data_IF_685570258831
#
_entry.id   IF_685570258831
#
_cell.length_a   1.000
_cell.length_b   1.000
_cell.length_c   1.000
_cell.angle_alpha   90.00
_cell.angle_beta   90.00
_cell.angle_gamma   90.00
#
_symmetry.space_group_name_H-M   'P 1'
#
loop_
_entity.id
_entity.type
_entity.pdbx_description
1 polymer ?
#
# COMPACT_ATOMS: atom_id res chain seq x y z
N UNK A 1 51.15 -64.88 18.62
CA UNK A 1 50.02 -63.68 17.60
C UNK A 1 48.88 -64.17 17.95
N UNK A 2 48.06 -63.35 18.61
CA UNK A 2 46.41 -63.02 18.39
C UNK A 2 46.35 -61.86 17.83
N UNK A 3 45.42 -61.60 16.95
CA UNK A 3 44.73 -61.00 16.60
C UNK A 3 43.91 -60.39 17.53
N UNK A 4 43.56 -59.08 17.80
CA UNK A 4 42.32 -58.64 18.28
C UNK A 4 41.50 -58.06 17.67
N UNK A 5 40.23 -58.71 17.00
CA UNK A 5 39.47 -57.67 16.52
C UNK A 5 38.45 -56.86 17.31
N UNK A 6 38.83 -55.49 16.87
CA UNK A 6 38.29 -54.37 17.61
C UNK A 6 36.63 -54.08 16.42
N UNK A 7 35.45 -54.45 17.39
CA UNK A 7 34.23 -54.39 16.57
C UNK A 7 34.09 -52.90 17.00
N UNK A 8 33.85 -52.04 15.96
CA UNK A 8 33.09 -50.82 15.93
C UNK A 8 31.69 -51.00 16.03
N UNK A 9 30.76 -50.60 17.18
CA UNK A 9 29.37 -50.30 17.53
C UNK A 9 28.83 -48.95 16.98
N UNK A 10 28.70 -49.06 15.70
CA UNK A 10 28.11 -47.82 14.96
C UNK A 10 26.67 -47.23 16.00
N UNK A 11 26.35 -46.09 16.71
CA UNK A 11 24.72 -45.62 17.63
C UNK A 11 24.50 -44.67 16.35
N UNK A 12 23.70 -44.99 15.91
CA UNK A 12 22.84 -44.41 14.79
C UNK A 12 21.98 -43.72 16.06
N UNK A 13 22.38 -42.01 16.25
CA UNK A 13 21.90 -41.59 16.55
C UNK A 13 20.51 -40.76 16.21
N UNK A 14 19.24 -41.70 16.29
CA UNK A 14 18.18 -40.70 15.55
C UNK A 14 17.78 -39.60 15.73
N UNK A 15 18.40 -38.43 15.62
CA UNK A 15 17.14 -37.19 15.35
C UNK A 15 16.11 -36.93 15.17
N UNK A 16 15.20 -36.58 16.39
CA UNK A 16 14.16 -36.39 15.87
C UNK A 16 13.64 -34.56 16.01
N UNK A 17 13.72 -34.35 15.03
CA UNK A 17 13.39 -32.97 14.65
C UNK A 17 11.92 -32.54 14.93
N UNK A 18 11.77 -32.25 16.18
CA UNK A 18 9.92 -31.87 16.09
C UNK A 18 9.99 -30.80 15.61
N UNK A 19 9.41 -30.52 14.22
CA UNK A 19 8.98 -29.71 13.60
C UNK A 19 7.70 -28.64 14.33
N UNK A 20 7.95 -27.93 15.08
CA UNK A 20 6.86 -26.98 15.56
C UNK A 20 6.31 -26.07 14.35
N UNK A 21 4.59 -26.76 14.10
CA UNK A 21 3.99 -26.22 13.18
C UNK A 21 3.52 -24.94 13.93
N UNK A 22 3.97 -24.01 12.88
CA UNK A 22 3.58 -22.17 13.50
C UNK A 22 2.37 -22.42 13.12
N UNK A 23 1.52 -22.18 14.86
CA UNK A 23 -0.15 -21.70 14.46
C UNK A 23 -0.32 -20.91 13.40
N UNK A 24 -1.06 -21.06 11.80
CA UNK A 24 -1.48 -20.50 11.21
C UNK A 24 -2.49 -19.36 11.49
N UNK A 25 -1.57 -18.06 11.42
CA UNK A 25 -2.37 -16.68 11.95
C UNK A 25 -3.70 -16.89 10.78
N UNK A 26 -5.50 -16.99 11.74
CA UNK A 26 -6.18 -16.80 10.67
C UNK A 26 -6.10 -15.88 9.32
N UNK A 27 -6.00 -16.58 8.51
CA UNK A 27 -6.03 -15.35 6.92
C UNK A 27 -7.05 -14.18 7.57
N UNK A 28 -7.18 -13.28 7.65
CA UNK A 28 -8.00 -12.47 7.37
C UNK A 28 -8.45 -12.33 5.82
N UNK A 29 -9.72 -12.49 5.62
CA UNK A 29 -10.87 -12.53 4.42
C UNK A 29 -10.04 -11.41 3.83
N UNK A 30 -9.60 -11.74 2.63
CA UNK A 30 -8.45 -10.48 1.41
C UNK A 30 -9.76 -9.88 1.07
N UNK A 31 -10.14 -8.74 1.63
CA UNK A 31 -10.73 -7.61 0.63
C UNK A 31 -9.54 -7.20 0.01
N UNK A 32 -9.71 -7.06 -1.13
CA UNK A 32 -8.97 -6.11 -2.31
C UNK A 32 -8.48 -4.83 -1.45
N UNK A 33 -7.48 -4.68 -1.50
CA UNK A 33 -6.66 -3.52 -0.53
C UNK A 33 -7.17 -2.09 -1.81
N UNK A 34 -7.54 -2.34 -3.11
CA UNK A 34 -7.64 -1.02 -4.17
C UNK A 34 -8.95 -1.43 -4.71
N UNK A 35 -9.37 -0.45 -5.19
CA UNK A 35 -10.17 -0.78 -6.68
C UNK A 35 -9.35 -1.05 -7.88
N UNK A 36 -10.75 -2.14 -8.30
CA UNK A 36 -10.15 -3.07 -9.59
C UNK A 36 -10.20 -2.04 -10.77
N UNK A 37 -9.11 -2.22 -12.00
CA UNK A 37 -9.26 -1.35 -13.13
C UNK A 37 -11.14 -1.71 -13.83
N UNK A 38 -11.02 -0.17 -14.17
CA UNK A 38 -12.51 -0.10 -15.37
C UNK A 38 -11.52 0.63 -16.62
N UNK A 39 -12.21 0.68 -17.16
CA UNK A 39 -11.61 1.12 -19.09
C UNK A 39 -12.18 2.66 -18.94
N UNK A 40 -10.48 2.99 -19.26
CA UNK A 40 -10.38 4.46 -18.90
C UNK A 40 -9.95 5.33 -20.26
N UNK A 41 -10.66 6.73 -20.36
CA UNK A 41 -9.83 7.38 -21.46
C UNK A 41 -8.37 7.84 -21.06
N UNK A 42 -7.88 8.07 -20.08
CA UNK A 42 -6.74 8.52 -19.12
C UNK A 42 -6.22 6.84 -19.07
N UNK A 43 -4.43 7.35 -19.45
CA UNK A 43 -3.88 6.60 -19.17
C UNK A 43 -3.13 6.49 -17.69
N UNK A 44 -2.76 5.44 -17.39
CA UNK A 44 -1.71 5.25 -15.67
C UNK A 44 -0.49 6.30 -15.67
N UNK A 45 -0.14 6.18 -16.61
CA UNK A 45 1.47 7.43 -16.68
C UNK A 45 0.70 8.54 -16.91
N UNK A 46 -0.36 9.30 -17.64
CA UNK A 46 -1.04 10.11 -17.31
C UNK A 46 -1.44 10.41 -15.54
N UNK A 47 -2.42 10.30 -14.86
CA UNK A 47 -2.34 9.83 -13.76
C UNK A 47 -1.45 10.34 -12.70
N UNK A 48 -0.54 9.49 -12.70
CA UNK A 48 0.62 9.28 -11.64
C UNK A 48 1.85 10.68 -12.14
N UNK A 49 1.84 11.57 -13.51
CA UNK A 49 2.25 12.24 -13.57
C UNK A 49 1.40 13.60 -12.59
N UNK A 50 0.42 13.56 -13.21
CA UNK A 50 -0.97 14.80 -12.57
C UNK A 50 -0.79 14.49 -11.26
N UNK A 51 -0.96 13.29 -10.17
CA UNK A 51 -0.47 13.43 -8.84
C UNK A 51 0.90 13.82 -8.34
N UNK A 52 1.70 13.74 -9.27
CA UNK A 52 3.24 14.15 -8.81
C UNK A 52 3.21 15.90 -8.79
N UNK A 53 2.55 16.15 -9.84
CA UNK A 53 2.90 17.54 -10.59
C UNK A 53 1.83 18.58 -8.98
N UNK A 54 0.30 17.83 -8.87
CA UNK A 54 -0.61 18.39 -7.77
C UNK A 54 0.81 18.63 -6.14
N UNK A 55 1.22 17.37 -6.51
CA UNK A 55 1.64 17.39 -4.59
C UNK A 55 3.05 17.57 -4.31
N UNK A 56 3.99 18.19 -6.00
CA UNK A 56 5.01 18.60 -6.16
C UNK A 56 4.55 20.86 -5.47
N UNK A 57 3.41 21.04 -6.33
CA UNK A 57 2.90 22.55 -6.65
C UNK A 57 2.07 22.74 -5.27
N UNK A 58 1.28 21.85 -4.65
CA UNK A 58 0.99 22.17 -3.33
C UNK A 58 2.58 22.01 -1.94
N UNK A 59 3.45 21.38 -2.01
CA UNK A 59 4.11 21.66 -1.24
C UNK A 59 5.20 22.90 -1.10
N UNK A 60 5.13 23.43 -2.87
CA UNK A 60 5.94 24.28 -2.89
C UNK A 60 5.14 25.57 -2.49
N UNK A 61 4.30 25.71 -2.84
CA UNK A 61 3.02 26.91 -1.73
C UNK A 61 3.07 26.91 -0.26
N UNK A 62 3.11 25.41 0.60
CA UNK A 62 3.47 25.06 1.88
C UNK A 62 4.64 25.44 2.50
N UNK A 63 6.00 25.68 1.71
CA UNK A 63 7.69 25.98 2.14
C UNK A 63 7.99 24.67 2.23
N UNK A 64 8.00 23.92 1.30
CA UNK A 64 8.43 22.43 0.94
C UNK A 64 7.65 21.20 1.09
N UNK A 65 6.79 21.18 1.95
CA UNK A 65 5.98 20.02 2.26
C UNK A 65 4.62 19.77 2.00
N UNK A 66 4.19 18.96 1.25
CA UNK A 66 3.44 18.22 1.14
C UNK A 66 1.91 18.17 2.77
N UNK A 67 0.93 19.11 2.64
CA UNK A 67 0.19 18.91 4.17
C UNK A 67 -1.37 18.07 3.57
N UNK A 68 -1.12 16.72 4.73
CA UNK A 68 -2.71 16.47 4.58
C UNK A 68 -3.13 16.65 6.53
N UNK A 69 -4.16 16.93 5.99
CA UNK A 69 -5.21 16.41 7.56
C UNK A 69 -5.65 15.02 7.66
N UNK A 70 -5.20 14.52 9.01
CA UNK A 70 -5.05 13.41 9.55
C UNK A 70 -6.59 13.41 10.12
N UNK A 71 -7.61 13.07 9.63
CA UNK A 71 -9.07 13.16 10.58
C UNK A 71 -9.27 12.45 11.73
N UNK A 72 -8.05 10.80 11.40
CA UNK A 72 -7.79 9.66 12.44
C UNK A 72 -7.28 10.54 14.01
N UNK A 73 -5.90 11.06 13.70
CA UNK A 73 -5.40 11.63 14.43
C UNK A 73 -5.51 12.91 15.07
N UNK A 74 -6.65 13.97 14.10
CA UNK A 74 -6.86 15.19 14.33
C UNK A 74 -5.38 15.86 14.38
N UNK A 75 -4.68 15.61 13.05
CA UNK A 75 -3.40 15.99 13.29
C UNK A 75 -3.00 16.73 11.73
N UNK A 76 -2.11 17.74 11.08
CA UNK A 76 -1.65 18.09 10.25
C UNK A 76 -0.28 17.55 9.83
N UNK A 77 -0.74 16.33 8.63
CA UNK A 77 0.80 15.83 8.52
C UNK A 77 1.72 16.59 7.32
N UNK A 78 3.16 16.72 7.49
CA UNK A 78 3.51 17.01 6.64
C UNK A 78 4.91 16.43 6.25
N UNK A 79 4.42 15.86 5.07
CA UNK A 79 4.49 14.98 3.92
C UNK A 79 5.47 15.47 3.10
N UNK A 80 6.77 13.96 2.72
CA UNK A 80 7.57 14.27 1.62
C UNK A 80 7.30 12.96 1.06
N UNK A 81 7.08 13.24 -0.65
CA UNK A 81 6.62 11.91 -1.18
C UNK A 81 7.55 10.98 -1.65
N UNK A 82 7.93 9.96 -1.18
CA UNK A 82 8.57 8.93 -1.34
C UNK A 82 8.29 7.97 -2.64
N UNK A 83 6.67 7.63 -3.23
CA UNK A 83 6.89 6.65 -3.94
C UNK A 83 5.27 7.22 -4.45
N UNK A 84 5.14 6.87 -6.21
CA UNK A 84 3.95 6.51 -6.69
C UNK A 84 3.62 4.96 -6.65
N UNK A 85 2.34 4.34 -6.34
CA UNK A 85 2.29 2.77 -6.95
C UNK A 85 1.46 3.27 -8.08
N UNK A 86 2.63 3.08 -9.24
CA UNK A 86 2.41 2.97 -10.76
C UNK A 86 1.39 1.76 -11.39
N UNK A 87 1.91 0.50 -10.75
CA UNK A 87 0.67 -0.48 -10.71
C UNK A 87 -0.50 -0.61 -10.23
N UNK A 88 -0.77 0.33 -9.23
CA UNK A 88 -2.22 0.20 -8.84
C UNK A 88 -2.96 1.30 -9.47
N UNK A 89 -2.44 2.34 -10.22
CA UNK A 89 -3.03 3.35 -10.59
C UNK A 89 -4.38 2.73 -11.91
N UNK A 90 -5.65 3.65 -11.22
CA UNK A 90 -6.75 2.67 -12.47
C UNK A 90 -8.28 3.96 -12.34
N UNK A 91 -8.54 3.43 -13.33
CA UNK A 91 -9.93 4.01 -13.48
C UNK A 91 -10.90 3.61 -12.70
N UNK A 92 -11.82 4.26 -11.72
CA UNK A 92 -12.51 3.65 -10.73
C UNK A 92 -14.24 3.86 -11.12
N UNK A 93 -14.66 4.96 -12.35
CA UNK A 93 -15.72 5.16 -13.53
C UNK A 93 -15.65 6.30 -13.43
N UNK A 94 -17.02 7.31 -14.24
CA UNK A 94 -17.69 8.59 -13.60
C UNK A 94 -16.02 9.44 -13.61
N UNK A 95 -15.09 8.96 -14.66
CA UNK A 95 -14.07 10.33 -14.77
C UNK A 95 -12.85 10.08 -13.81
N UNK A 96 -12.72 9.22 -12.54
CA UNK A 96 -12.22 9.30 -11.60
C UNK A 96 -11.55 8.26 -11.66
N UNK A 97 -10.34 8.81 -10.79
CA UNK A 97 -9.18 7.36 -10.84
C UNK A 97 -8.54 7.84 -9.61
N UNK A 98 -8.12 6.32 -9.87
CA UNK A 98 -7.20 6.21 -7.84
C UNK A 98 -5.89 6.03 -7.97
N UNK A 99 -4.81 6.51 -7.10
CA UNK A 99 -3.75 6.69 -6.96
C UNK A 99 -3.39 6.08 -5.43
N UNK A 100 -2.32 5.35 -5.26
CA UNK A 100 -1.71 5.77 -3.76
C UNK A 100 0.11 5.72 -3.59
N UNK A 101 0.06 6.27 -2.92
CA UNK A 101 1.31 6.79 -2.64
C UNK A 101 2.10 6.78 -1.34
N UNK A 102 2.97 6.56 -1.14
CA UNK A 102 3.85 6.59 0.00
C UNK A 102 4.32 7.96 0.50
N UNK A 103 4.40 7.87 1.64
CA UNK A 103 4.92 9.41 1.92
C UNK A 103 5.85 9.46 3.30
N UNK A 104 7.45 9.99 3.22
CA UNK A 104 7.72 9.95 4.93
C UNK A 104 7.12 11.09 5.37
N UNK A 105 6.41 11.59 6.23
CA UNK A 105 6.03 12.65 7.58
C UNK A 105 7.44 12.85 8.52
N UNK A 106 7.38 14.16 8.55
CA UNK A 106 8.12 14.67 9.29
C UNK A 106 7.85 14.24 10.85
N UNK A 107 7.15 13.28 11.22
CA UNK A 107 7.04 12.85 12.78
C UNK A 107 7.97 11.22 12.81
N UNK A 108 8.77 10.88 11.42
CA UNK A 108 9.21 9.85 11.10
C UNK A 108 8.60 8.34 10.72
N UNK A 109 7.04 8.94 10.46
CA UNK A 109 6.41 7.97 10.20
C UNK A 109 6.24 7.62 8.72
N UNK A 110 5.69 6.27 8.35
CA UNK A 110 5.25 5.98 6.65
C UNK A 110 4.01 5.94 6.93
N UNK A 111 3.50 6.97 6.01
CA UNK A 111 1.91 6.78 5.47
C UNK A 111 1.95 6.54 3.97
N UNK A 112 0.97 5.94 3.59
CA UNK A 112 -0.08 5.40 2.32
C UNK A 112 -1.19 6.52 2.52
N UNK A 113 -1.08 7.15 1.23
CA UNK A 113 -2.35 7.89 0.87
C UNK A 113 -2.95 7.34 -0.18
N UNK A 114 -4.36 7.10 -0.23
CA UNK A 114 -5.13 6.89 -1.30
C UNK A 114 -5.52 8.57 -2.36
N UNK A 115 -5.61 8.55 -3.32
CA UNK A 115 -5.33 9.96 -4.10
C UNK A 115 -6.79 9.56 -4.86
N UNK A 116 -7.50 10.51 -5.01
CA UNK A 116 -8.57 10.37 -6.36
C UNK A 116 -8.24 11.91 -7.01
N UNK A 117 -8.40 11.72 -8.46
CA UNK A 117 -8.74 12.71 -9.24
C UNK A 117 -9.43 12.20 -10.16
N UNK A 118 -10.19 13.71 -10.58
CA UNK A 118 -11.46 13.60 -11.35
C UNK A 118 -11.37 14.33 -12.72
N UNK A 119 -11.20 13.75 -13.57
CA UNK A 119 -10.92 14.59 -15.01
C UNK A 119 -11.44 13.83 -16.71
N UNK A 120 -11.96 14.49 -17.46
CA UNK A 120 -11.98 13.61 -18.85
C UNK A 120 -10.67 13.62 -19.81
N UNK A 121 -9.74 14.28 -19.48
CA UNK A 121 -8.23 14.05 -20.34
C UNK A 121 -7.28 14.47 -19.36
N UNK A 122 -5.66 14.19 -20.05
CA UNK A 122 -4.62 14.29 -19.07
C UNK A 122 -4.36 15.63 -18.39
N UNK A 123 -4.69 16.55 -19.15
CA UNK A 123 -4.64 18.30 -19.19
C UNK A 123 -5.75 18.21 -18.11
N UNK A 124 -6.37 17.61 -17.87
CA UNK A 124 -8.14 18.06 -17.09
C UNK A 124 -8.11 16.91 -15.78
N UNK A 125 -7.20 16.88 -14.96
CA UNK A 125 -7.37 16.11 -14.12
C UNK A 125 -7.13 16.99 -12.66
N UNK A 126 -8.00 16.79 -12.05
CA UNK A 126 -8.17 17.68 -10.92
C UNK A 126 -8.33 16.62 -9.47
N UNK A 127 -7.16 16.86 -8.28
CA UNK A 127 -7.28 16.14 -7.10
C UNK A 127 -9.14 16.56 -6.70
N UNK A 128 -9.79 15.24 -6.31
CA UNK A 128 -10.99 15.46 -5.54
C UNK A 128 -11.02 14.96 -4.14
N UNK A 129 -10.29 13.99 -3.84
CA UNK A 129 -9.89 14.01 -2.33
C UNK A 129 -8.60 13.10 -1.96
N UNK A 130 -8.24 12.92 -0.66
CA UNK A 130 -7.25 12.56 -0.10
C UNK A 130 -7.34 11.78 0.81
N UNK A 131 -7.09 10.73 1.32
CA UNK A 131 -7.45 10.20 2.74
C UNK A 131 -6.35 9.17 2.80
N UNK A 132 -5.81 9.58 4.21
CA UNK A 132 -5.02 7.96 4.84
C UNK A 132 -5.18 6.65 5.05
N UNK A 133 -4.40 6.06 4.71
CA UNK A 133 -4.99 5.14 4.15
C UNK A 133 -4.08 3.90 5.19
N UNK A 134 -3.10 4.31 5.04
CA UNK A 134 -2.30 3.49 6.23
C UNK A 134 -1.00 4.24 6.34
N UNK A 135 -1.03 3.56 7.93
CA UNK A 135 0.15 4.23 9.22
C UNK A 135 1.46 3.13 9.47
N UNK A 136 2.65 3.16 8.95
CA UNK A 136 3.01 2.33 8.98
C UNK A 136 3.18 0.44 8.77
N UNK A 137 2.54 0.97 7.44
CA UNK A 137 1.84 -0.10 6.53
C UNK A 137 0.72 -0.84 7.06
N UNK A 138 0.15 -0.07 8.45
CA UNK A 138 -1.35 -0.99 9.16
C UNK A 138 -2.31 0.06 8.39
N UNK A 139 -3.46 -0.97 7.37
CA UNK A 139 -4.32 -0.51 6.95
C UNK A 139 -5.74 0.27 7.87
N UNK A 140 -6.16 1.82 7.09
CA UNK A 140 -7.31 2.35 8.40
C UNK A 140 -8.26 1.26 7.90
N UNK A 141 -8.79 1.08 6.31
CA UNK A 141 -9.65 0.74 6.10
C UNK A 141 -9.44 -0.25 5.07
N UNK A 142 -10.14 -1.14 4.11
CA UNK A 142 -10.02 -1.78 2.84
C UNK A 142 -11.18 -1.32 1.77
N UNK A 143 -11.32 -2.30 0.85
CA UNK A 143 -12.33 -1.42 -0.37
C UNK A 143 -13.18 -2.77 -0.90
N UNK A 144 -14.40 -2.49 -0.82
CA UNK A 144 -15.32 -3.22 -1.25
C UNK A 144 -16.31 -2.63 -2.98
N UNK A 145 -16.24 -3.56 -3.43
CA UNK A 145 -17.39 -3.50 -4.62
C UNK A 145 -18.81 -3.91 -4.37
N UNK A 146 -19.65 -2.60 -4.24
CA UNK A 146 -21.16 -2.80 -4.08
C UNK A 146 -21.90 -2.47 -5.00
N UNK A 147 -22.62 -3.54 -5.90
CA UNK A 147 -23.81 -2.64 -7.32
C UNK A 147 -22.77 -2.09 -8.07
N UNK A 148 -21.58 -2.19 -8.22
CA UNK A 148 -20.25 -1.18 -9.19
C UNK A 148 -19.78 -0.04 -8.39
N UNK A 149 -19.98 0.19 -7.13
CA UNK A 149 -19.67 1.48 -6.63
C UNK A 149 -18.46 0.78 -5.74
N UNK A 150 -17.52 1.11 -5.69
CA UNK A 150 -16.72 0.74 -4.77
C UNK A 150 -16.31 1.76 -3.41
N UNK A 151 -16.72 1.27 -2.06
CA UNK A 151 -16.70 1.83 -0.57
C UNK A 151 -15.97 0.79 0.48
N UNK A 152 -15.53 1.99 1.02
CA UNK A 152 -14.49 1.52 2.42
C UNK A 152 -14.85 1.11 2.85
N UNK A 153 -14.70 -0.23 3.82
CA UNK A 153 -14.65 -1.15 4.49
C UNK A 153 -13.78 -0.69 5.78
N UNK A 154 -14.27 -1.05 7.46
CA UNK A 154 -13.55 -1.11 8.41
C UNK A 154 -13.52 -2.18 8.96
#
# INVERSE_FOLDING_TARGET
MKYFSIICNSLLLVSLSFMGEHPEHPEHPEHPEHPSKKTTSVSAQAVGKAVAEFIASDAKLKGGKFMVFDGTNNEVLQLDLLKIHMDRLTGIGNDTYFACADFQASNGKVYDLDIFMHGKTPDNLDVSEIIVHKEEGVPRYGWREEKGVWVQVK
#
